data_IF_519935258937
#
_entry.id   IF_519935258937
#
_cell.length_a   1.000
_cell.length_b   1.000
_cell.length_c   1.000
_cell.angle_alpha   90.00
_cell.angle_beta   90.00
_cell.angle_gamma   90.00
#
_symmetry.space_group_name_H-M   'P 1'
#
loop_
_entity.id
_entity.type
_entity.pdbx_description
1 polymer ?
#
# COMPACT_ATOMS: atom_id res chain seq x y z
N UNK A 1 71.06 42.10 1.07
CA UNK A 1 70.67 41.42 3.08
C UNK A 1 70.49 40.23 2.63
N UNK A 2 70.37 38.87 2.01
CA UNK A 2 70.40 37.98 3.53
C UNK A 2 69.41 38.01 4.46
N UNK A 3 68.53 37.18 4.70
CA UNK A 3 69.14 35.49 5.19
C UNK A 3 68.14 34.72 5.22
N UNK A 4 68.28 33.58 4.61
CA UNK A 4 67.16 32.30 4.44
C UNK A 4 66.84 31.84 5.89
N UNK A 5 65.43 30.96 5.92
CA UNK A 5 65.56 29.59 6.53
C UNK A 5 64.70 28.72 6.61
N UNK A 6 64.94 27.54 6.32
CA UNK A 6 64.26 26.43 5.50
C UNK A 6 62.91 25.95 6.19
N UNK A 7 62.43 24.68 5.69
CA UNK A 7 61.20 24.24 5.88
C UNK A 7 61.56 22.74 6.70
N UNK A 8 60.36 22.17 7.18
CA UNK A 8 60.16 20.86 7.45
C UNK A 8 60.16 20.68 9.04
N UNK A 9 59.74 19.40 9.62
CA UNK A 9 58.69 17.70 8.97
C UNK A 9 57.69 17.47 9.34
N UNK A 10 57.01 16.56 8.60
CA UNK A 10 56.33 15.74 8.66
C UNK A 10 56.26 14.70 9.96
N UNK A 11 54.79 14.40 10.47
CA UNK A 11 54.95 12.99 11.40
C UNK A 11 53.99 12.04 10.49
N UNK A 12 54.82 10.86 10.06
CA UNK A 12 54.57 9.45 9.72
C UNK A 12 53.95 9.08 11.10
N UNK A 13 53.13 8.52 11.69
CA UNK A 13 53.02 7.22 11.96
C UNK A 13 51.45 6.21 11.57
N UNK A 14 51.59 6.00 10.89
CA UNK A 14 52.01 3.95 10.52
C UNK A 14 50.86 3.29 11.58
N UNK A 15 49.63 2.80 11.24
CA UNK A 15 49.38 1.13 11.52
C UNK A 15 49.84 0.44 12.49
N UNK A 16 49.57 -0.71 13.05
CA UNK A 16 48.10 -1.50 12.50
C UNK A 16 47.24 -2.07 13.72
N UNK A 17 46.20 -3.16 12.78
CA UNK A 17 45.76 -4.45 13.67
C UNK A 17 44.95 -4.77 14.91
N UNK A 18 44.03 -5.19 14.94
CA UNK A 18 43.03 -6.03 15.27
C UNK A 18 43.26 -6.10 16.46
N UNK A 19 41.61 -6.62 17.20
CA UNK A 19 41.00 -6.80 18.02
C UNK A 19 39.65 -7.40 17.89
N UNK A 20 39.02 -8.62 17.58
CA UNK A 20 39.11 -10.02 17.63
C UNK A 20 37.88 -9.58 19.20
N UNK A 21 36.85 -9.98 19.08
CA UNK A 21 35.57 -11.17 19.43
C UNK A 21 35.51 -10.97 20.84
N UNK A 22 34.13 -11.41 21.07
CA UNK A 22 33.37 -12.63 20.86
C UNK A 22 32.19 -12.50 20.30
N UNK A 23 31.84 -13.57 20.19
CA UNK A 23 29.86 -13.67 19.79
C UNK A 23 29.05 -13.81 21.28
N UNK A 24 28.19 -13.30 21.53
CA UNK A 24 26.91 -13.49 22.22
C UNK A 24 25.93 -14.72 21.31
N UNK A 25 26.38 -15.40 22.06
CA UNK A 25 25.87 -16.96 22.05
C UNK A 25 24.20 -16.41 23.00
N UNK A 26 22.54 -16.72 22.78
CA UNK A 26 21.93 -16.93 23.56
C UNK A 26 20.56 -17.54 22.85
N UNK A 27 20.53 -18.96 22.85
CA UNK A 27 19.46 -19.37 22.56
C UNK A 27 19.26 -19.78 23.44
N UNK A 28 17.22 -19.97 22.83
CA UNK A 28 15.92 -20.63 23.24
C UNK A 28 14.97 -20.31 21.91
N UNK A 29 14.85 -21.09 21.15
CA UNK A 29 13.92 -22.35 21.03
C UNK A 29 12.93 -22.09 21.60
N UNK A 30 12.10 -21.60 20.28
CA UNK A 30 10.48 -22.28 20.88
C UNK A 30 10.05 -22.69 19.37
N UNK A 31 9.68 -24.50 19.06
CA UNK A 31 9.17 -24.57 18.36
C UNK A 31 7.62 -24.38 17.88
N UNK A 32 7.65 -23.24 16.92
CA UNK A 32 5.75 -24.01 16.14
C UNK A 32 5.64 -24.68 15.13
N UNK A 33 5.49 -25.45 15.02
CA UNK A 33 4.59 -26.59 13.84
C UNK A 33 3.82 -25.80 13.42
N UNK A 34 3.86 -25.29 12.39
CA UNK A 34 3.34 -25.03 11.12
C UNK A 34 3.04 -25.81 10.12
N UNK A 35 1.94 -26.51 9.73
CA UNK A 35 1.91 -27.37 8.65
C UNK A 35 2.51 -26.63 7.21
N UNK A 36 3.75 -26.96 6.91
CA UNK A 36 3.80 -26.78 5.06
C UNK A 36 2.78 -27.33 4.48
N UNK A 37 1.81 -26.64 3.82
CA UNK A 37 0.76 -27.18 2.52
C UNK A 37 2.14 -26.87 1.79
N UNK A 38 2.55 -27.68 1.38
CA UNK A 38 3.40 -27.64 -0.41
C UNK A 38 2.36 -27.63 -1.13
N UNK A 39 2.21 -26.26 -1.70
CA UNK A 39 0.82 -26.46 -2.94
C UNK A 39 1.62 -26.15 -3.60
N UNK A 40 2.47 -27.15 -4.24
CA UNK A 40 3.52 -26.92 -6.03
C UNK A 40 1.88 -25.99 -6.82
N UNK A 41 2.08 -24.80 -7.00
CA UNK A 41 1.62 -24.36 -8.04
C UNK A 41 2.67 -23.79 -9.02
N UNK A 42 3.14 -24.57 -10.08
CA UNK A 42 3.80 -24.25 -11.03
C UNK A 42 3.36 -23.09 -11.66
N UNK A 43 3.78 -21.99 -11.76
CA UNK A 43 3.93 -20.68 -12.18
C UNK A 43 5.04 -20.69 -13.17
N UNK A 44 4.23 -21.59 -14.48
CA UNK A 44 4.36 -21.58 -16.06
C UNK A 44 4.69 -20.35 -16.43
N UNK A 45 5.81 -19.74 -16.34
CA UNK A 45 6.31 -18.51 -17.30
C UNK A 45 6.50 -18.84 -18.30
N UNK A 46 5.50 -18.83 -19.26
CA UNK A 46 6.09 -18.64 -20.89
C UNK A 46 4.79 -17.94 -20.94
N UNK A 47 5.13 -16.40 -21.89
CA UNK A 47 6.39 -16.06 -22.74
C UNK A 47 5.67 -16.44 -23.93
N UNK A 48 4.81 -15.35 -24.45
CA UNK A 48 4.74 -14.81 -25.78
C UNK A 48 5.02 -16.08 -26.91
N UNK A 49 2.80 -16.47 -27.29
CA UNK A 49 2.51 -17.11 -28.31
C UNK A 49 1.16 -17.08 -28.34
N UNK A 50 0.21 -16.30 -29.38
CA UNK A 50 0.07 -16.50 -30.84
C UNK A 50 -0.47 -17.60 -30.60
N UNK A 51 -1.49 -17.37 -31.17
CA UNK A 51 -2.65 -18.44 -31.58
C UNK A 51 -3.89 -18.79 -30.94
N UNK A 52 -4.85 -18.39 -31.40
CA UNK A 52 -6.44 -18.49 -31.61
C UNK A 52 -6.96 -19.87 -30.28
N UNK A 53 -8.13 -18.98 -30.19
CA UNK A 53 -9.37 -20.28 -29.64
C UNK A 53 -9.60 -20.72 -27.99
N UNK A 54 -9.36 -20.15 -26.85
CA UNK A 54 -9.60 -20.35 -25.71
C UNK A 54 -10.53 -19.08 -25.57
N UNK A 55 -11.70 -19.41 -25.53
CA UNK A 55 -12.56 -17.92 -24.84
C UNK A 55 -12.49 -17.91 -23.25
N UNK A 56 -11.51 -17.31 -23.01
CA UNK A 56 -11.22 -16.43 -21.79
C UNK A 56 -12.60 -16.43 -21.41
N UNK A 57 -13.60 -17.39 -20.35
CA UNK A 57 -14.48 -17.15 -19.85
C UNK A 57 -13.94 -15.39 -18.80
N UNK A 58 -13.73 -14.80 -19.62
CA UNK A 58 -13.75 -13.25 -18.89
C UNK A 58 -14.69 -12.98 -17.77
N UNK A 59 -14.62 -13.26 -17.35
CA UNK A 59 -16.62 -13.09 -16.18
C UNK A 59 -16.39 -11.26 -16.32
N UNK A 60 -17.60 -10.87 -16.88
CA UNK A 60 -18.32 -9.49 -17.47
C UNK A 60 -18.32 -8.89 -16.09
N UNK A 61 -17.42 -8.02 -15.45
CA UNK A 61 -17.19 -7.65 -14.36
C UNK A 61 -18.67 -6.95 -14.31
N UNK A 62 -19.66 -6.55 -15.42
CA UNK A 62 -20.60 -5.92 -15.52
C UNK A 62 -22.06 -6.48 -14.88
N UNK A 63 -21.81 -7.70 -14.87
CA UNK A 63 -22.90 -8.87 -14.69
C UNK A 63 -22.86 -9.42 -13.33
N UNK A 64 -21.70 -9.11 -12.31
CA UNK A 64 -21.36 -10.04 -11.07
C UNK A 64 -22.24 -8.20 -9.81
N UNK A 65 -22.35 -9.06 -8.60
CA UNK A 65 -23.83 -8.17 -7.70
C UNK A 65 -22.27 -7.41 -7.69
N UNK A 66 -22.10 -6.02 -6.83
CA UNK A 66 -20.90 -5.18 -6.52
C UNK A 66 -20.53 -6.12 -5.13
N UNK A 67 -19.44 -6.10 -4.98
CA UNK A 67 -18.89 -6.64 -3.83
C UNK A 67 -19.32 -5.42 -2.50
N UNK A 68 -19.03 -6.40 -1.22
CA UNK A 68 -20.13 -5.72 -0.06
C UNK A 68 -18.70 -4.82 0.31
N UNK A 69 -18.89 -3.29 0.82
CA UNK A 69 -18.15 -2.44 1.33
C UNK A 69 -18.42 -3.03 2.93
N UNK A 70 -17.15 -2.70 3.41
CA UNK A 70 -17.16 -3.01 5.25
C UNK A 70 -17.03 -1.41 5.63
N UNK A 71 -17.69 -1.63 7.03
CA UNK A 71 -16.89 -0.35 7.78
C UNK A 71 -15.39 -0.70 8.54
N UNK A 72 -14.86 0.23 8.35
CA UNK A 72 -13.64 0.03 8.40
C UNK A 72 -12.70 0.28 9.68
N UNK A 73 -13.67 0.76 10.74
CA UNK A 73 -13.55 1.07 12.44
C UNK A 73 -14.09 0.02 12.79
N UNK A 74 -14.80 -1.02 11.80
CA UNK A 74 -14.97 -2.42 13.03
C UNK A 74 -14.64 -3.65 12.15
N UNK A 75 -13.84 -3.35 10.96
CA UNK A 75 -13.22 -4.34 10.29
C UNK A 75 -12.26 -4.79 10.81
N UNK A 76 -11.98 -6.47 11.24
CA UNK A 76 -11.01 -7.41 11.67
C UNK A 76 -9.97 -7.20 11.13
N UNK A 77 -8.61 -6.84 11.10
CA UNK A 77 -7.59 -6.83 10.49
C UNK A 77 -7.16 -5.56 9.55
N UNK A 78 -6.24 -6.24 8.14
CA UNK A 78 -5.94 -5.17 6.93
C UNK A 78 -7.48 -4.99 6.44
N UNK A 79 -7.52 -3.72 6.01
CA UNK A 79 -8.54 -3.28 5.16
C UNK A 79 -7.96 -2.76 3.92
N UNK A 80 -8.68 -2.89 2.73
CA UNK A 80 -8.35 -2.73 1.38
C UNK A 80 -9.09 -1.38 1.00
N UNK A 81 -8.82 -0.07 0.78
CA UNK A 81 -9.44 0.74 0.65
C UNK A 81 -9.11 1.24 -1.00
N UNK A 82 -10.70 1.61 -1.53
CA UNK A 82 -10.61 2.30 -3.13
C UNK A 82 -10.78 3.25 -2.71
N UNK A 83 -9.65 4.55 -2.71
CA UNK A 83 -10.17 5.93 -2.85
C UNK A 83 -10.84 6.67 -4.18
N UNK A 84 -11.66 6.67 -4.45
CA UNK A 84 -12.68 7.71 -5.39
C UNK A 84 -12.52 9.22 -5.71
N UNK A 85 -12.62 9.53 -4.50
CA UNK A 85 -12.11 11.09 -4.93
C UNK A 85 -11.44 11.66 -3.61
N UNK A 86 -10.50 12.39 -3.42
CA UNK A 86 -10.03 13.07 -2.71
C UNK A 86 -9.99 14.74 -2.74
N UNK A 87 -10.54 15.72 -1.85
CA UNK A 87 -10.92 16.94 -2.18
C UNK A 87 -9.38 17.94 -0.66
N UNK A 88 -9.46 18.86 -1.40
CA UNK A 88 -8.43 19.19 -0.64
C UNK A 88 -9.76 20.58 0.37
N UNK A 89 -8.78 20.73 1.38
CA UNK A 89 -9.24 22.31 2.29
C UNK A 89 -10.70 23.16 1.46
N UNK A 90 -12.02 22.26 1.48
CA UNK A 90 -13.16 23.21 1.39
C UNK A 90 -13.60 23.22 0.15
N UNK A 91 -13.06 21.95 -0.70
CA UNK A 91 -14.31 21.34 -1.93
C UNK A 91 -15.06 20.28 -1.16
N UNK A 92 -16.00 20.81 -0.66
CA UNK A 92 -17.28 19.46 -0.45
C UNK A 92 -17.72 19.25 -1.53
N UNK A 93 -18.11 20.01 -2.78
CA UNK A 93 -18.75 19.84 -3.61
C UNK A 93 -18.52 18.71 -4.26
N UNK A 94 -17.32 18.80 -4.51
CA UNK A 94 -16.56 17.18 -5.22
C UNK A 94 -16.84 16.31 -4.23
N UNK A 95 -16.40 16.12 -2.88
CA UNK A 95 -16.87 14.96 -1.92
C UNK A 95 -17.83 14.66 -2.20
N UNK A 96 -19.26 15.62 -1.88
CA UNK A 96 -20.98 14.82 -1.87
C UNK A 96 -21.33 14.52 -3.16
N UNK A 97 -20.25 15.09 -4.26
CA UNK A 97 -20.63 14.00 -5.74
C UNK A 97 -19.87 12.84 -5.70
N UNK A 98 -18.89 12.61 -4.77
CA UNK A 98 -18.32 11.21 -5.41
C UNK A 98 -19.32 10.18 -4.64
N UNK A 99 -19.55 10.73 -3.26
CA UNK A 99 -20.65 10.40 -1.89
C UNK A 99 -21.76 9.51 -2.86
N UNK A 100 -22.63 10.62 -3.31
CA UNK A 100 -23.80 10.54 -3.86
C UNK A 100 -23.45 9.21 -5.49
N UNK A 101 -22.75 9.37 -6.38
CA UNK A 101 -22.17 8.11 -7.15
C UNK A 101 -22.01 6.94 -6.92
N UNK A 102 -21.29 6.91 -5.51
CA UNK A 102 -21.45 5.45 -5.02
C UNK A 102 -22.45 5.10 -4.13
N UNK A 103 -23.43 5.60 -3.82
CA UNK A 103 -24.70 5.65 -3.38
C UNK A 103 -25.84 5.12 -4.34
N UNK A 104 -25.53 5.80 -5.67
CA UNK A 104 -26.13 5.41 -7.02
C UNK A 104 -25.72 3.92 -7.36
N UNK A 105 -24.13 4.02 -7.27
CA UNK A 105 -23.73 2.21 -7.45
C UNK A 105 -24.19 1.13 -6.07
N UNK A 106 -24.84 1.79 -5.37
CA UNK A 106 -25.54 0.94 -4.32
C UNK A 106 -25.06 0.70 -2.83
N UNK A 107 -24.07 1.83 -2.51
CA UNK A 107 -23.45 1.74 -1.13
C UNK A 107 -24.21 2.75 -0.87
N UNK A 108 -25.42 2.15 -0.19
CA UNK A 108 -26.01 3.62 0.38
C UNK A 108 -25.57 4.59 1.56
N UNK A 109 -24.96 3.39 2.21
CA UNK A 109 -23.71 4.01 3.48
C UNK A 109 -22.43 4.67 3.27
N UNK A 110 -22.32 4.84 2.18
CA UNK A 110 -21.54 5.42 1.90
C UNK A 110 -21.16 7.26 1.94
N UNK A 111 -19.93 7.15 3.15
CA UNK A 111 -19.44 8.61 3.44
C UNK A 111 -18.13 9.01 3.36
N UNK A 112 -17.62 10.62 3.60
CA UNK A 112 -16.41 10.76 3.76
C UNK A 112 -15.39 9.90 4.43
N UNK A 113 -14.13 9.24 4.35
CA UNK A 113 -13.12 9.22 5.32
C UNK A 113 -12.39 9.92 5.10
N UNK A 114 -11.46 9.95 6.78
CA UNK A 114 -10.46 10.55 7.13
C UNK A 114 -9.04 9.63 6.72
N UNK A 115 -8.12 10.05 5.59
CA UNK A 115 -6.88 9.10 5.16
C UNK A 115 -5.72 8.88 6.66
N UNK A 116 -5.86 9.93 6.96
CA UNK A 116 -4.93 9.81 8.36
C UNK A 116 -5.35 8.27 9.06
N UNK A 117 -7.00 7.61 8.94
CA UNK A 117 -7.33 6.93 10.05
C UNK A 117 -6.52 5.40 9.25
N UNK A 118 -5.96 5.15 8.05
CA UNK A 118 -5.16 4.06 7.43
C UNK A 118 -3.66 4.30 7.17
N UNK A 119 -3.03 3.35 8.30
CA UNK A 119 -1.51 3.43 7.75
C UNK A 119 -1.07 3.92 6.35
N UNK A 120 -0.24 4.73 6.09
CA UNK A 120 0.48 5.06 5.17
C UNK A 120 -0.50 5.99 4.09
N UNK A 121 -1.34 6.19 4.26
CA UNK A 121 -2.35 6.59 3.39
C UNK A 121 -2.24 8.34 3.32
N UNK A 122 -1.76 8.82 4.27
CA UNK A 122 -1.43 10.10 4.34
C UNK A 122 -0.53 10.76 4.27
N UNK A 123 0.27 9.65 4.08
CA UNK A 123 2.04 10.08 3.28
C UNK A 123 1.83 9.71 1.62
N UNK A 124 0.79 9.03 1.39
CA UNK A 124 0.96 8.59 -0.15
C UNK A 124 0.01 9.93 -0.77
N UNK A 125 -1.09 10.11 0.00
CA UNK A 125 -1.80 11.64 -0.30
C UNK A 125 -1.06 12.84 -0.23
N UNK A 126 -0.83 13.10 0.53
CA UNK A 126 0.30 14.27 0.61
C UNK A 126 1.84 14.27 -0.18
N UNK A 127 2.04 12.63 -0.65
CA UNK A 127 3.32 12.90 -1.92
C UNK A 127 2.80 13.08 -3.30
N UNK A 128 1.46 12.92 -3.59
CA UNK A 128 0.60 13.75 -4.37
C UNK A 128 0.32 15.12 -4.45
N UNK A 129 0.69 15.84 -3.50
CA UNK A 129 0.10 17.38 -2.70
C UNK A 129 -1.09 17.71 -2.27
N UNK A 130 -2.23 16.59 -1.95
CA UNK A 130 -2.98 16.73 -0.45
C UNK A 130 -2.57 17.18 0.74
N UNK A 131 -2.34 18.34 1.06
CA UNK A 131 -2.07 18.36 2.72
C UNK A 131 -3.05 18.95 3.42
N UNK A 132 -3.76 17.79 4.53
CA UNK A 132 -4.68 17.34 4.85
C UNK A 132 -6.11 17.03 4.29
N UNK A 133 -6.33 16.05 3.23
CA UNK A 133 -7.18 15.56 2.50
C UNK A 133 -8.76 15.18 3.55
N UNK A 134 -9.88 15.43 2.40
CA UNK A 134 -10.71 14.89 2.59
C UNK A 134 -11.12 14.06 1.76
N UNK A 135 -10.90 12.47 2.15
CA UNK A 135 -11.48 11.58 0.65
C UNK A 135 -12.89 11.00 0.91
N UNK A 136 -13.35 10.28 -0.16
CA UNK A 136 -13.84 9.46 -0.58
C UNK A 136 -13.65 8.07 -0.74
N UNK A 137 -14.08 7.36 -0.40
CA UNK A 137 -13.39 5.62 -0.34
C UNK A 137 -14.34 4.48 0.16
N UNK A 138 -14.37 3.76 -0.39
CA UNK A 138 -14.79 2.39 0.25
C UNK A 138 -13.86 1.29 0.58
N UNK A 139 -14.38 0.38 1.71
CA UNK A 139 -13.11 -0.15 2.16
C UNK A 139 -14.25 -1.35 2.16
N UNK A 140 -12.83 -2.26 1.97
CA UNK A 140 -13.46 -3.99 1.68
C UNK A 140 -12.43 -5.21 2.38
N UNK A 141 -13.02 -6.49 2.43
CA UNK A 141 -11.83 -7.23 3.51
C UNK A 141 -11.27 -8.01 2.74
N UNK A 142 -11.20 -7.89 1.48
CA UNK A 142 -10.71 -8.67 1.05
C UNK A 142 -9.58 -7.63 -0.82
N UNK A 143 -8.02 -7.76 -0.87
CA UNK A 143 -7.93 -7.52 -2.49
C UNK A 143 -8.66 -7.72 -3.22
N UNK A 144 -9.07 -8.63 -3.71
CA UNK A 144 -10.15 -9.83 -4.46
C UNK A 144 -11.05 -8.39 -4.77
N UNK A 145 -11.90 -8.03 -3.61
CA UNK A 145 -13.52 -7.24 -3.40
C UNK A 145 -12.96 -5.91 -3.88
N UNK A 146 -11.91 -5.19 -3.16
CA UNK A 146 -11.21 -3.83 -3.90
C UNK A 146 -10.98 -4.22 -5.38
N UNK A 147 -10.77 -4.99 -5.96
CA UNK A 147 -10.25 -4.90 -7.20
C UNK A 147 -11.15 -5.05 -8.40
N UNK A 148 -12.50 -6.26 -7.83
CA UNK A 148 -13.50 -5.84 -8.32
C UNK A 148 -14.36 -4.83 -8.22
N UNK A 149 -14.28 -4.02 -7.24
CA UNK A 149 -15.12 -2.22 -7.48
C UNK A 149 -14.27 -1.43 -8.13
N UNK A 150 -12.38 -1.47 -8.33
CA UNK A 150 -11.97 -0.63 -9.31
C UNK A 150 -12.41 -0.91 -10.23
N UNK A 151 -12.17 -2.17 -11.05
CA UNK A 151 -12.73 -2.38 -12.18
C UNK A 151 -13.86 -2.02 -12.72
N UNK A 152 -14.81 -2.56 -12.27
CA UNK A 152 -16.23 -2.16 -11.92
C UNK A 152 -16.60 -0.39 -12.07
N UNK A 153 -16.22 0.21 -11.25
CA UNK A 153 -16.38 1.50 -10.64
C UNK A 153 -15.04 2.58 -11.91
N UNK A 154 -14.72 1.99 -12.80
CA UNK A 154 -13.31 2.14 -13.67
C UNK A 154 -13.58 4.03 -13.85
N UNK A 155 -12.61 4.73 -14.09
CA UNK A 155 -12.63 6.22 -13.67
C UNK A 155 -12.66 7.08 -13.50
N UNK A 156 -12.64 6.68 -11.96
CA UNK A 156 -12.75 7.59 -10.84
C UNK A 156 -12.45 7.11 -9.54
N UNK A 157 -11.57 6.34 -9.53
CA UNK A 157 -10.64 5.90 -8.37
C UNK A 157 -9.05 6.72 -8.58
N UNK A 158 -8.86 7.01 -7.37
CA UNK A 158 -8.09 7.88 -7.43
C UNK A 158 -6.31 6.75 -6.47
N UNK A 159 -6.70 5.98 -5.76
CA UNK A 159 -6.05 4.93 -5.17
C UNK A 159 -6.46 4.12 -4.47
N UNK A 160 -5.48 2.85 -4.44
CA UNK A 160 -5.95 1.69 -3.48
C UNK A 160 -5.07 1.56 -2.38
N UNK A 161 -5.22 1.89 -1.57
CA UNK A 161 -4.31 1.43 -0.25
C UNK A 161 -4.79 0.15 0.73
N UNK A 162 -3.82 -0.54 0.69
CA UNK A 162 -4.01 -1.78 2.26
C UNK A 162 -3.10 -1.72 3.36
N UNK A 163 -3.85 -1.74 4.95
CA UNK A 163 -3.41 -1.82 5.48
C UNK A 163 -4.32 -1.64 6.85
N UNK A 164 -3.69 -1.51 8.07
CA UNK A 164 -4.85 -1.34 9.28
C UNK A 164 -5.10 0.01 9.60
N UNK A 165 -6.88 -0.16 10.14
CA UNK A 165 -7.59 1.06 10.27
C UNK A 165 -7.47 1.05 11.66
N UNK A 166 -6.87 2.58 11.84
CA UNK A 166 -6.49 3.33 13.62
C UNK A 166 -7.32 3.79 14.24
N UNK A 167 -8.92 4.26 13.37
CA UNK A 167 -9.94 4.70 13.97
C UNK A 167 -11.27 4.33 14.32
N UNK A 168 -11.88 4.76 15.27
CA UNK A 168 -12.69 3.74 15.61
C UNK A 168 -14.14 4.97 16.58
#
# INVERSE_FOLDING_TARGET
MLTLRRPLPSTLATRPEAARRPPVRTAARTTARAAGLALALALAVTGCTGGDDEAEAGVDPSTQDWPAAVDPATAEGDVWVVWTAVAEDGDQAAVDAAVAELRTAGYADAAPLDPACQEGTAELLGAMGFDEPTAVGLAFASAEDAGVFDTRFAGTTVSLTSGPWTCA
#
